data_IF_466225066968
#
_entry.id   IF_466225066968
#
_cell.length_a   1.000
_cell.length_b   1.000
_cell.length_c   1.000
_cell.angle_alpha   90.00
_cell.angle_beta   90.00
_cell.angle_gamma   90.00
#
_symmetry.space_group_name_H-M   'P 1'
#
loop_
_entity.id
_entity.type
_entity.pdbx_description
1 polymer ?
#
# COMPACT_ATOMS: atom_id res chain seq x y z
N UNK A 1 -1.94 10.96 -21.56
CA UNK A 1 -1.58 9.49 -20.66
C UNK A 1 -1.05 9.68 -19.63
N UNK A 2 -1.93 9.21 -18.07
CA UNK A 2 -1.41 9.43 -16.92
C UNK A 2 -0.29 7.77 -16.70
N UNK A 3 0.68 8.08 -16.13
CA UNK A 3 1.47 6.90 -15.71
C UNK A 3 0.91 6.52 -14.24
N UNK A 4 0.66 5.38 -14.12
CA UNK A 4 0.00 4.45 -13.57
C UNK A 4 1.29 3.40 -12.81
N UNK A 5 1.79 3.67 -11.60
CA UNK A 5 2.40 2.96 -10.72
C UNK A 5 2.15 1.46 -10.69
N UNK A 6 0.80 1.69 -10.16
CA UNK A 6 0.10 -0.09 -10.38
C UNK A 6 0.36 -0.76 -12.05
N UNK A 7 0.29 -0.30 -12.81
CA UNK A 7 0.46 -0.50 -14.19
C UNK A 7 2.38 -1.41 -14.04
N UNK A 8 2.73 -0.85 -13.68
CA UNK A 8 4.19 -1.82 -13.60
C UNK A 8 4.34 -2.28 -12.84
N UNK A 9 3.43 -2.56 -11.37
CA UNK A 9 3.57 -4.01 -10.90
C UNK A 9 3.14 -4.60 -11.04
N UNK A 10 2.16 -4.64 -11.92
CA UNK A 10 1.34 -5.54 -13.03
C UNK A 10 2.17 -6.27 -14.32
N UNK A 11 2.92 -5.73 -14.40
CA UNK A 11 4.06 -5.75 -15.78
C UNK A 11 4.80 -6.42 -15.17
N UNK A 12 5.46 -6.40 -13.65
CA UNK A 12 6.80 -7.09 -12.92
C UNK A 12 5.96 -8.37 -12.37
N UNK A 13 4.87 -8.64 -12.35
CA UNK A 13 4.14 -9.69 -11.75
C UNK A 13 4.00 -10.89 -12.52
N UNK A 14 4.52 -9.86 -14.14
CA UNK A 14 4.03 -11.15 -15.39
C UNK A 14 5.71 -11.57 -15.68
N UNK A 15 6.67 -10.40 -16.02
CA UNK A 15 7.93 -10.95 -15.87
C UNK A 15 8.87 -11.50 -15.53
N UNK A 16 8.78 -11.36 -13.76
CA UNK A 16 9.49 -11.50 -12.18
C UNK A 16 8.62 -12.20 -11.73
N UNK A 17 7.79 -13.13 -11.96
CA UNK A 17 7.15 -13.37 -10.79
C UNK A 17 7.13 -13.59 -9.75
N UNK A 18 8.14 -14.29 -9.45
CA UNK A 18 8.75 -14.91 -8.34
C UNK A 18 9.81 -13.86 -7.34
N UNK A 19 10.79 -13.14 -8.04
CA UNK A 19 11.18 -12.10 -7.91
C UNK A 19 10.76 -11.06 -6.74
N UNK A 20 11.42 -10.73 -5.55
CA UNK A 20 11.00 -10.01 -4.44
C UNK A 20 10.54 -8.76 -4.93
N UNK A 21 9.25 -8.07 -4.71
CA UNK A 21 9.05 -6.91 -4.56
C UNK A 21 9.04 -6.06 -3.35
N UNK A 22 8.81 -6.80 -2.19
CA UNK A 22 8.81 -5.99 -0.91
C UNK A 22 9.64 -7.10 0.33
N UNK A 23 10.04 -6.17 0.74
CA UNK A 23 10.65 -7.31 2.15
C UNK A 23 10.25 -5.53 3.32
N UNK A 24 9.74 -6.32 4.69
CA UNK A 24 8.88 -5.54 5.27
C UNK A 24 9.46 -6.16 6.66
N UNK A 25 10.13 -5.57 7.54
CA UNK A 25 10.11 -6.26 9.20
C UNK A 25 8.75 -6.60 9.77
N UNK A 26 8.77 -7.45 10.36
CA UNK A 26 7.33 -7.93 11.05
C UNK A 26 7.51 -7.63 12.20
N UNK A 27 8.48 -8.34 13.37
CA UNK A 27 8.74 -7.72 14.84
C UNK A 27 9.87 -8.04 15.11
N UNK A 28 10.10 -7.63 16.26
CA UNK A 28 11.63 -8.44 16.61
C UNK A 28 11.45 -9.28 17.96
N UNK A 29 11.75 -11.01 18.21
CA UNK A 29 11.87 -11.70 19.05
C UNK A 29 12.61 -11.11 20.27
N UNK A 30 12.39 -11.72 21.14
CA UNK A 30 12.29 -11.48 23.17
C UNK A 30 14.25 -11.62 22.83
N UNK A 31 14.82 -11.88 22.02
CA UNK A 31 15.90 -12.44 22.26
C UNK A 31 16.84 -11.23 20.90
N UNK A 32 15.86 -10.22 19.99
CA UNK A 32 16.26 -9.15 19.33
C UNK A 32 16.91 -9.37 17.67
N UNK A 33 16.06 -10.57 17.01
CA UNK A 33 16.36 -11.33 16.26
C UNK A 33 15.20 -10.40 15.72
N UNK A 34 15.46 -9.58 14.07
CA UNK A 34 14.36 -8.84 13.49
C UNK A 34 14.38 -9.98 12.47
N UNK A 35 12.68 -10.42 12.44
CA UNK A 35 12.09 -11.50 11.45
C UNK A 35 11.48 -10.54 10.32
N UNK A 36 11.87 -10.97 9.25
CA UNK A 36 11.32 -9.59 7.46
C UNK A 36 10.36 -10.72 7.04
N UNK A 37 9.20 -10.25 6.60
CA UNK A 37 8.57 -11.18 5.83
C UNK A 37 8.77 -10.48 4.24
N UNK A 38 8.12 -10.99 3.20
CA UNK A 38 8.67 -10.72 2.32
C UNK A 38 7.44 -11.20 1.01
N UNK A 39 7.36 -10.42 0.18
CA UNK A 39 6.49 -10.70 -0.80
C UNK A 39 6.88 -10.62 -2.34
N UNK A 40 6.43 -11.58 -3.31
CA UNK A 40 7.14 -11.72 -4.68
C UNK A 40 5.88 -10.54 -5.40
N UNK A 41 6.46 -10.28 -6.54
CA UNK A 41 5.46 -9.32 -7.03
C UNK A 41 4.34 -9.98 -7.71
N UNK A 42 4.55 -11.45 -7.81
CA UNK A 42 2.67 -11.94 -7.95
C UNK A 42 2.23 -12.26 -6.71
N UNK A 43 2.61 -12.10 -5.69
CA UNK A 43 1.97 -12.29 -4.34
C UNK A 43 1.28 -11.00 -4.07
N UNK A 44 1.88 -9.71 -4.39
CA UNK A 44 2.04 -8.12 -4.34
C UNK A 44 0.85 -7.82 -5.07
N UNK A 45 1.03 -8.46 -6.50
CA UNK A 45 -0.36 -7.95 -7.50
C UNK A 45 -1.37 -8.80 -6.98
N UNK A 46 -1.49 -9.73 -6.73
CA UNK A 46 -2.52 -10.55 -6.27
C UNK A 46 -3.34 -9.92 -5.21
N UNK A 47 -2.80 -9.51 -4.50
CA UNK A 47 -3.34 -9.34 -2.74
C UNK A 47 -3.50 -7.86 -2.87
N UNK A 48 -3.11 -6.97 -4.07
CA UNK A 48 -3.41 -5.60 -3.99
C UNK A 48 -4.65 -5.69 -4.97
N UNK A 49 -4.94 -6.36 -6.06
CA UNK A 49 -5.89 -6.66 -7.05
C UNK A 49 -6.95 -6.87 -5.63
N UNK A 50 -6.66 -8.24 -5.18
CA UNK A 50 -7.90 -8.52 -4.23
C UNK A 50 -8.45 -7.06 -3.26
N UNK A 51 -7.61 -6.29 -2.97
CA UNK A 51 -7.91 -5.41 -1.72
C UNK A 51 -8.45 -4.08 -2.50
N UNK A 52 -8.04 -3.61 -3.64
CA UNK A 52 -8.39 -3.17 -4.67
C UNK A 52 -10.11 -3.04 -5.08
N UNK A 53 -10.32 -4.79 -5.01
CA UNK A 53 -11.68 -4.88 -5.14
C UNK A 53 -12.72 -5.06 -4.26
N UNK A 54 -12.16 -4.76 -2.99
CA UNK A 54 -12.61 -4.55 -1.92
C UNK A 54 -12.88 -3.29 -1.68
N UNK A 55 -12.20 -2.48 -2.10
CA UNK A 55 -12.33 -0.95 -2.32
C UNK A 55 -14.18 -0.72 -2.50
N UNK A 56 -13.24 -1.44 -4.19
CA UNK A 56 -14.66 -1.19 -5.06
C UNK A 56 -15.95 -0.76 -4.55
N UNK A 57 -15.96 -2.69 -3.78
CA UNK A 57 -17.14 -2.75 -3.04
C UNK A 57 -17.90 -1.30 -1.74
N UNK A 58 -16.72 -1.03 -1.20
CA UNK A 58 -17.26 0.37 -0.35
C UNK A 58 -17.08 1.48 -0.54
N UNK A 59 -17.11 1.50 -2.24
CA UNK A 59 -17.61 3.11 -2.62
C UNK A 59 -16.12 3.79 -3.26
N UNK A 60 -15.58 3.23 -2.95
CA UNK A 60 -13.98 4.15 -3.41
C UNK A 60 -14.11 3.72 -5.05
N UNK A 61 -14.03 5.16 -5.55
CA UNK A 61 -13.82 5.45 -6.74
C UNK A 61 -12.68 5.58 -7.52
N UNK A 62 -12.62 5.77 -8.86
CA UNK A 62 -11.45 6.29 -9.47
C UNK A 62 -11.12 8.08 -9.23
N UNK A 63 -10.59 8.88 -8.82
CA UNK A 63 -10.70 9.80 -8.13
C UNK A 63 -10.88 10.02 -6.44
N UNK A 64 -11.12 9.06 -6.06
CA UNK A 64 -11.12 9.41 -4.58
C UNK A 64 -9.89 9.45 -4.07
N UNK A 65 -10.10 10.03 -3.08
CA UNK A 65 -9.04 10.62 -1.82
C UNK A 65 -9.48 9.74 -0.56
N UNK A 66 -8.24 9.01 -0.31
CA UNK A 66 -8.43 8.42 0.83
C UNK A 66 -7.10 8.41 1.80
N UNK A 67 -7.32 8.44 3.28
CA UNK A 67 -7.03 9.05 4.09
C UNK A 67 -6.21 7.92 4.44
N UNK A 68 -4.85 7.51 5.14
CA UNK A 68 -4.12 6.44 5.60
C UNK A 68 -3.32 6.62 6.50
N UNK A 69 -3.64 6.44 7.80
CA UNK A 69 -3.00 6.50 8.99
C UNK A 69 -2.72 5.14 9.31
N UNK A 70 -1.73 4.50 8.69
CA UNK A 70 -1.20 2.88 8.49
C UNK A 70 0.10 3.57 9.18
N UNK A 71 0.71 2.73 10.01
CA UNK A 71 2.13 2.42 10.12
C UNK A 71 3.00 2.06 8.86
N UNK A 72 4.23 2.31 8.28
CA UNK A 72 4.70 1.81 7.49
C UNK A 72 4.82 0.34 7.67
N UNK A 73 4.86 -0.10 6.53
CA UNK A 73 5.09 -1.98 6.52
C UNK A 73 4.26 -2.55 4.77
N UNK A 74 4.33 -3.45 5.54
CA UNK A 74 3.52 -4.48 3.84
C UNK A 74 2.26 -4.37 3.78
N UNK A 75 1.58 -3.96 4.78
CA UNK A 75 0.04 -3.54 4.58
C UNK A 75 -0.04 -2.46 4.25
N UNK A 76 0.61 -1.25 4.03
CA UNK A 76 0.42 -0.24 3.60
C UNK A 76 0.88 0.03 2.32
N UNK A 77 2.57 -0.57 2.19
CA UNK A 77 2.39 -1.03 0.38
C UNK A 77 1.54 -1.75 -0.04
N UNK A 78 0.56 -2.87 0.10
CA UNK A 78 -0.35 -3.18 -0.21
C UNK A 78 -1.92 -2.46 -0.66
N UNK A 79 -1.36 -1.72 0.20
CA UNK A 79 -3.49 -1.02 0.29
C UNK A 79 -2.77 0.72 -0.47
N UNK A 80 -1.46 0.89 -0.68
CA UNK A 80 -1.17 2.26 -1.35
C UNK A 80 -1.13 1.39 -2.81
N UNK A 81 -0.82 0.23 -3.21
CA UNK A 81 -1.19 -0.67 -4.42
C UNK A 81 -2.13 -0.56 -4.72
N UNK A 82 -3.03 -0.95 -4.04
CA UNK A 82 -4.67 -1.40 -4.22
C UNK A 82 -5.54 0.14 -4.93
N UNK A 83 -5.29 1.28 -4.15
CA UNK A 83 -5.48 1.99 -4.51
C UNK A 83 -5.56 2.91 -5.76
N UNK A 84 -3.82 2.53 -6.13
CA UNK A 84 -3.65 3.00 -7.45
C UNK A 84 -4.18 2.22 -8.91
N UNK A 85 -4.21 0.84 -8.31
CA UNK A 85 -5.51 0.09 -9.23
C UNK A 85 -6.49 0.52 -9.75
N UNK A 86 -7.20 1.17 -8.76
CA UNK A 86 -8.54 1.64 -8.50
C UNK A 86 -8.62 3.11 -9.24
N UNK A 87 -7.35 3.32 -9.66
CA UNK A 87 -7.28 4.79 -9.37
C UNK A 87 -7.80 5.91 -8.98
N UNK A 88 -7.47 5.85 -7.54
CA UNK A 88 -7.92 6.60 -6.36
C UNK A 88 -6.59 6.96 -5.77
N UNK A 89 -6.77 8.23 -5.35
CA UNK A 89 -5.97 8.77 -4.66
C UNK A 89 -5.30 8.67 -3.31
N UNK A 90 -4.03 7.80 -2.72
CA UNK A 90 -4.05 7.73 -1.37
C UNK A 90 -3.24 8.67 -0.85
N UNK A 91 -3.83 9.84 0.47
CA UNK A 91 -2.54 10.57 0.80
C UNK A 91 -2.37 9.67 2.45
N UNK A 92 -1.12 9.45 2.31
CA UNK A 92 -0.23 8.84 3.48
C UNK A 92 -0.19 9.90 4.89
N UNK A 93 -0.47 9.84 6.32
CA UNK A 93 -0.24 10.23 7.21
C UNK A 93 0.40 9.61 8.29
N UNK A 94 1.50 10.29 8.49
CA UNK A 94 2.17 9.58 10.21
C UNK A 94 1.63 10.02 11.36
N UNK A 95 1.33 8.29 11.89
CA UNK A 95 0.34 7.96 12.92
C UNK A 95 1.13 8.84 14.29
N UNK A 96 2.68 8.73 13.83
CA UNK A 96 2.90 10.07 15.33
C UNK A 96 2.96 11.38 14.88
N UNK A 97 2.10 11.65 14.15
CA UNK A 97 2.05 13.09 14.08
C UNK A 97 1.08 14.15 14.80
N UNK A 98 -0.17 13.34 15.55
CA UNK A 98 -0.82 13.97 16.60
C UNK A 98 -2.06 14.49 15.62
N UNK A 99 -3.28 14.46 16.29
CA UNK A 99 -4.64 14.39 15.87
C UNK A 99 -4.30 16.28 15.37
N UNK A 100 -4.06 16.81 16.10
CA UNK A 100 -3.76 18.72 16.08
C UNK A 100 -3.01 19.02 14.51
N UNK A 101 -2.22 18.45 14.52
CA UNK A 101 -0.81 18.24 13.27
C UNK A 101 -2.12 17.62 11.86
N UNK A 102 -2.65 17.18 12.32
CA UNK A 102 -3.13 16.15 10.87
C UNK A 102 -4.15 17.51 10.62
N UNK A 103 -5.02 17.95 11.37
CA UNK A 103 -5.81 18.72 11.13
C UNK A 103 -5.78 20.23 10.69
N UNK A 104 -4.44 20.07 11.36
CA UNK A 104 -3.45 21.62 10.11
C UNK A 104 -3.33 21.59 8.94
N UNK A 105 -2.53 20.23 8.81
CA UNK A 105 -2.89 19.77 7.45
C UNK A 105 -3.80 19.53 6.51
N UNK A 106 -4.95 19.61 6.90
CA UNK A 106 -5.76 18.80 6.09
C UNK A 106 -6.56 20.78 5.52
N UNK A 107 -6.42 21.36 6.44
CA UNK A 107 -6.81 23.14 6.23
C UNK A 107 -6.17 23.47 5.37
N UNK A 108 -5.23 22.99 4.96
CA UNK A 108 -4.14 23.23 4.05
C UNK A 108 -4.20 22.45 2.72
#
# INVERSE_FOLDING_TARGET
>A
MAFNVAHFLAQQAVTQPTAAAVRAPLSHDSDGVIRYTERSFAELEAEASATGHYFLTKGIRRGSRVLLMVRPGLDLIRIVFALFKIGAVPIVIDPGMGLKKFLRCVRH
#
